data_IF_703086407580
#
_entry.id   IF_703086407580
#
_cell.length_a   1.000
_cell.length_b   1.000
_cell.length_c   1.000
_cell.angle_alpha   90.00
_cell.angle_beta   90.00
_cell.angle_gamma   90.00
#
_symmetry.space_group_name_H-M   'P 1'
#
loop_
_entity.id
_entity.type
_entity.pdbx_description
1 polymer ?
#
# COMPACT_ATOMS: atom_id res chain seq x y z
N UNK A 1 -23.37 39.70 -17.58
CA UNK A 1 -24.53 38.45 -17.34
C UNK A 1 -24.39 37.72 -18.48
N UNK A 2 -23.46 36.56 -18.78
CA UNK A 2 -23.49 35.65 -19.88
C UNK A 2 -23.78 34.39 -19.49
N UNK A 3 -25.25 33.58 -19.82
CA UNK A 3 -25.12 32.72 -19.63
C UNK A 3 -24.48 31.84 -20.33
N UNK A 4 -23.79 30.83 -20.65
CA UNK A 4 -23.21 29.84 -21.54
C UNK A 4 -23.94 28.59 -21.42
N UNK A 5 -24.65 28.27 -22.50
CA UNK A 5 -25.37 26.96 -22.58
C UNK A 5 -24.32 25.53 -22.68
N UNK A 6 -24.49 24.84 -21.26
CA UNK A 6 -23.97 23.17 -21.46
C UNK A 6 -25.04 22.53 -22.34
N UNK A 7 -24.41 21.93 -23.47
CA UNK A 7 -24.29 20.78 -24.22
C UNK A 7 -24.08 19.27 -23.69
N UNK A 8 -24.98 18.93 -22.96
CA UNK A 8 -24.64 17.34 -22.57
C UNK A 8 -24.90 16.54 -24.46
N UNK A 9 -24.20 15.83 -24.87
CA UNK A 9 -24.79 14.69 -25.84
C UNK A 9 -25.63 13.91 -25.48
N UNK A 10 -26.39 13.40 -26.04
CA UNK A 10 -27.67 12.75 -25.69
C UNK A 10 -27.52 11.34 -26.07
N UNK A 11 -26.43 10.84 -26.00
CA UNK A 11 -25.95 9.65 -26.54
C UNK A 11 -26.37 8.38 -25.38
N UNK A 12 -26.48 8.32 -24.06
CA UNK A 12 -26.46 7.76 -23.04
C UNK A 12 -27.91 7.06 -22.19
N UNK A 13 -28.72 6.36 -23.37
CA UNK A 13 -30.16 6.36 -23.67
C UNK A 13 -30.06 5.17 -23.67
N UNK A 14 -29.34 3.98 -23.71
CA UNK A 14 -29.62 2.47 -24.07
C UNK A 14 -29.39 1.78 -22.85
N UNK A 15 -30.52 1.84 -22.37
CA UNK A 15 -31.16 0.81 -21.42
C UNK A 15 -30.56 -0.57 -22.16
N UNK A 16 -29.69 -1.86 -21.29
CA UNK A 16 -30.31 -3.27 -21.91
C UNK A 16 -31.16 -3.67 -21.36
N UNK A 17 -31.95 -3.91 -22.31
CA UNK A 17 -33.45 -4.76 -22.26
C UNK A 17 -33.03 -6.45 -21.78
N UNK A 18 -33.54 -5.97 -20.42
CA UNK A 18 -32.95 -7.42 -19.29
C UNK A 18 -33.91 -8.50 -20.06
N UNK A 19 -33.77 -9.72 -20.25
CA UNK A 19 -34.03 -11.14 -21.38
C UNK A 19 -34.63 -11.33 -19.86
N UNK A 20 -35.82 -11.80 -19.75
CA UNK A 20 -36.79 -12.67 -18.70
C UNK A 20 -36.11 -13.82 -19.47
N UNK A 21 -35.05 -14.60 -18.33
CA UNK A 21 -34.59 -15.98 -18.88
C UNK A 21 -35.52 -16.90 -17.38
N UNK A 22 -36.80 -17.45 -18.07
CA UNK A 22 -37.03 -18.06 -16.54
C UNK A 22 -36.69 -19.55 -16.63
N UNK A 23 -36.75 -20.26 -15.58
CA UNK A 23 -36.61 -21.85 -15.30
C UNK A 23 -35.26 -22.41 -15.76
N UNK A 24 -35.10 -22.61 -14.30
CA UNK A 24 -35.15 -24.42 -14.17
C UNK A 24 -34.58 -24.62 -12.44
N UNK A 25 -35.09 -25.36 -11.67
CA UNK A 25 -34.55 -25.23 -10.47
C UNK A 25 -33.61 -26.36 -10.46
N UNK A 26 -32.29 -25.39 -9.53
CA UNK A 26 -31.24 -25.89 -8.78
C UNK A 26 -31.80 -26.59 -7.52
N UNK A 27 -31.72 -28.36 -7.74
CA UNK A 27 -31.51 -28.57 -6.58
C UNK A 27 -30.33 -29.00 -5.99
N UNK A 28 -29.60 -27.98 -5.13
CA UNK A 28 -28.36 -28.23 -4.34
C UNK A 28 -28.63 -29.34 -3.45
N UNK A 29 -28.62 -30.35 -3.89
CA UNK A 29 -27.76 -31.80 -3.38
C UNK A 29 -26.17 -30.98 -2.71
N UNK A 30 -25.89 -31.21 -1.88
CA UNK A 30 -24.51 -30.74 -1.61
C UNK A 30 -24.10 -32.40 -1.98
N UNK A 31 -23.10 -32.08 -3.11
CA UNK A 31 -22.51 -33.26 -3.77
C UNK A 31 -21.10 -33.22 -2.54
N UNK A 32 -20.72 -33.28 -1.65
CA UNK A 32 -19.00 -33.80 -1.17
C UNK A 32 -18.54 -35.23 -2.24
N UNK A 33 -17.53 -33.69 -3.08
CA UNK A 33 -17.08 -35.20 -3.34
C UNK A 33 -16.17 -36.13 -2.64
N UNK A 34 -16.54 -37.46 -3.00
CA UNK A 34 -15.66 -38.73 -2.49
C UNK A 34 -13.97 -37.85 -2.46
N UNK A 35 -13.32 -37.98 -1.36
CA UNK A 35 -12.20 -37.70 -1.42
C UNK A 35 -11.50 -39.45 -1.96
N UNK A 36 -10.76 -39.13 -3.45
CA UNK A 36 -10.05 -40.02 -4.27
C UNK A 36 -9.01 -40.14 -3.54
N UNK A 37 -9.02 -41.44 -2.85
CA UNK A 37 -7.86 -42.05 -1.82
C UNK A 37 -7.22 -42.37 -3.04
N UNK A 38 -5.86 -41.06 -3.58
CA UNK A 38 -4.80 -41.74 -4.28
C UNK A 38 -4.22 -42.03 -3.81
N UNK A 39 -3.36 -43.62 -3.20
CA UNK A 39 -2.60 -43.99 -2.47
C UNK A 39 -1.10 -43.21 -3.25
N UNK A 40 -0.98 -41.99 -2.58
CA UNK A 40 0.36 -41.31 -3.33
C UNK A 40 1.74 -42.62 -2.33
N UNK A 41 2.21 -43.37 -3.17
CA UNK A 41 3.33 -43.81 -2.94
C UNK A 41 4.26 -42.87 -2.52
N UNK A 42 4.29 -43.14 -0.99
CA UNK A 42 5.67 -42.13 -0.51
C UNK A 42 7.26 -42.71 -0.94
N UNK A 43 7.38 -41.69 -1.87
CA UNK A 43 8.72 -41.66 -1.98
C UNK A 43 9.36 -41.30 -1.02
N UNK A 44 10.60 -41.85 -1.02
CA UNK A 44 11.26 -41.62 0.19
C UNK A 44 12.23 -39.90 -0.30
N UNK A 45 11.96 -39.28 0.65
CA UNK A 45 12.31 -38.17 0.34
C UNK A 45 14.15 -38.07 0.56
N UNK A 46 14.70 -38.44 -0.07
CA UNK A 46 16.69 -38.25 -0.02
C UNK A 46 16.74 -37.34 0.84
N UNK A 47 17.30 -37.12 2.06
CA UNK A 47 17.53 -36.05 2.49
C UNK A 47 18.81 -34.98 1.73
N UNK A 48 18.08 -33.50 1.57
CA UNK A 48 18.81 -32.70 0.93
C UNK A 48 20.36 -32.69 1.24
N UNK A 49 21.33 -32.68 -0.04
CA UNK A 49 22.67 -32.68 0.33
C UNK A 49 22.61 -31.51 1.33
N UNK A 50 23.60 -31.68 2.35
CA UNK A 50 23.66 -30.23 3.43
C UNK A 50 24.93 -29.59 2.33
N UNK A 51 24.81 -28.81 1.12
CA UNK A 51 25.30 -27.76 0.83
C UNK A 51 26.32 -27.41 1.89
N UNK A 52 27.49 -27.72 1.86
CA UNK A 52 28.42 -26.56 2.67
C UNK A 52 28.15 -25.38 2.41
N UNK A 53 28.12 -24.53 3.69
CA UNK A 53 27.91 -22.99 3.20
C UNK A 53 28.82 -22.48 3.21
N UNK A 54 29.49 -22.48 1.81
CA UNK A 54 30.28 -21.11 1.31
C UNK A 54 29.96 -20.02 1.64
N UNK A 55 30.70 -19.69 2.88
CA UNK A 55 30.47 -18.11 3.73
C UNK A 55 30.56 -16.95 2.17
N UNK A 56 29.23 -16.76 2.03
CA UNK A 56 28.68 -15.43 1.24
C UNK A 56 29.73 -14.51 1.79
N UNK A 57 30.36 -13.62 0.76
CA UNK A 57 31.59 -12.63 1.43
C UNK A 57 30.15 -10.98 1.99
N UNK A 58 30.27 -10.72 3.17
CA UNK A 58 29.38 -10.16 3.81
C UNK A 58 29.07 -8.42 3.03
N UNK A 59 28.13 -8.62 2.62
CA UNK A 59 27.64 -7.47 1.36
C UNK A 59 27.53 -6.20 2.01
N UNK A 60 28.38 -5.48 2.22
CA UNK A 60 28.52 -4.44 3.10
C UNK A 60 27.04 -3.33 2.23
N UNK A 61 26.21 -2.66 3.22
CA UNK A 61 25.54 -2.02 2.92
C UNK A 61 26.16 -0.40 1.85
N UNK A 62 26.66 -0.93 0.83
CA UNK A 62 25.82 0.47 0.18
C UNK A 62 25.10 1.29 0.45
N UNK A 63 25.19 2.22 0.97
CA UNK A 63 24.42 3.32 1.72
C UNK A 63 24.66 4.27 -0.55
N UNK A 64 23.47 3.73 -0.99
CA UNK A 64 22.97 4.70 -2.00
C UNK A 64 22.42 5.96 -1.33
N UNK A 65 23.29 7.20 -1.20
CA UNK A 65 23.04 8.00 -0.78
C UNK A 65 22.23 8.67 -2.39
N UNK A 66 20.94 9.28 -2.13
CA UNK A 66 20.24 9.80 -3.10
C UNK A 66 21.54 10.76 -3.95
N UNK A 67 21.15 10.36 -4.61
CA UNK A 67 21.98 11.83 -5.93
C UNK A 67 21.37 13.36 -5.36
N UNK A 68 21.84 13.79 -4.99
CA UNK A 68 21.67 15.15 -4.79
C UNK A 68 21.32 15.85 -5.59
N UNK A 69 19.57 15.56 -5.82
CA UNK A 69 18.98 16.46 -7.36
C UNK A 69 19.59 17.78 -6.32
N UNK A 70 20.67 18.58 -7.22
CA UNK A 70 21.35 19.22 -7.19
C UNK A 70 20.24 20.40 -7.96
N UNK A 71 19.34 20.66 -7.62
CA UNK A 71 18.11 21.48 -7.89
C UNK A 71 19.23 23.11 -8.24
N UNK A 72 20.06 22.85 -9.31
CA UNK A 72 20.44 24.42 -9.81
C UNK A 72 19.37 24.24 -10.99
N UNK A 73 17.83 25.23 -10.69
CA UNK A 73 17.20 25.89 -11.45
C UNK A 73 17.66 26.94 -12.12
N UNK A 74 18.49 26.48 -13.12
CA UNK A 74 18.70 27.52 -14.36
C UNK A 74 18.04 28.50 -13.96
N UNK A 75 18.27 30.12 -13.14
CA UNK A 75 17.80 30.79 -13.49
C UNK A 75 17.42 31.32 -15.02
N UNK A 76 16.09 31.82 -15.31
CA UNK A 76 16.35 32.61 -16.51
C UNK A 76 17.23 33.12 -16.64
N UNK A 77 18.42 33.61 -17.13
CA UNK A 77 19.01 34.66 -17.51
C UNK A 77 17.77 35.28 -18.12
N UNK A 78 17.55 36.51 -17.88
CA UNK A 78 16.93 37.71 -17.85
C UNK A 78 18.02 38.55 -18.72
N UNK A 79 18.08 37.56 -20.44
CA UNK A 79 18.35 38.55 -21.36
C UNK A 79 17.62 40.04 -21.72
N UNK A 80 17.97 40.88 -20.45
CA UNK A 80 17.39 41.98 -20.75
C UNK A 80 17.69 42.63 -22.14
N UNK A 81 16.93 42.36 -23.36
CA UNK A 81 17.39 43.13 -24.14
C UNK A 81 16.88 44.89 -24.27
N UNK A 82 18.10 45.40 -23.05
CA UNK A 82 17.50 46.66 -23.26
C UNK A 82 18.04 47.17 -24.67
N UNK A 83 16.57 47.28 -25.32
CA UNK A 83 16.02 48.17 -26.25
C UNK A 83 16.10 49.70 -25.94
N UNK A 84 17.29 49.98 -25.38
CA UNK A 84 17.10 51.61 -25.81
C UNK A 84 17.20 51.33 -27.41
N UNK A 85 16.36 51.76 -27.70
CA UNK A 85 16.09 51.87 -29.16
C UNK A 85 16.35 53.73 -29.26
N UNK A 86 17.40 54.30 -29.26
CA UNK A 86 18.07 55.46 -29.15
C UNK A 86 17.31 55.85 -30.59
N UNK A 87 16.14 56.28 -31.29
CA UNK A 87 15.71 56.33 -32.74
C UNK A 87 16.77 58.56 -32.17
N UNK A 88 17.47 58.87 -33.13
CA UNK A 88 18.13 59.64 -33.16
C UNK A 88 16.88 60.61 -33.79
N UNK A 89 16.10 61.53 -33.89
CA UNK A 89 15.51 62.63 -34.19
C UNK A 89 16.21 62.96 -35.55
N UNK A 90 16.50 62.69 -36.90
CA UNK A 90 16.56 63.23 -38.08
C UNK A 90 16.36 64.21 -38.23
N UNK A 91 16.36 65.25 -37.86
CA UNK A 91 16.21 66.30 -38.48
C UNK A 91 16.21 66.43 -40.23
N UNK A 92 15.04 67.29 -40.13
CA UNK A 92 15.27 68.25 -41.36
C UNK A 92 16.16 68.81 -41.94
N UNK A 93 16.78 68.07 -43.22
CA UNK A 93 17.31 68.66 -43.80
C UNK A 93 17.38 68.65 -45.39
N UNK A 94 15.95 69.68 -45.83
CA UNK A 94 15.59 70.48 -46.71
C UNK A 94 16.64 71.38 -47.40
N UNK A 95 17.87 70.43 -47.85
CA UNK A 95 18.98 71.09 -48.99
C UNK A 95 18.18 70.70 -50.62
N UNK A 96 18.00 72.51 -50.93
CA UNK A 96 18.08 72.55 -52.44
C UNK A 96 19.93 72.88 -52.38
N UNK A 97 20.52 71.28 -52.44
CA UNK A 97 21.40 70.93 -53.36
C UNK A 97 21.52 70.63 -54.71
N UNK A 98 21.75 71.35 -55.86
CA UNK A 98 22.03 71.01 -57.07
C UNK A 98 23.06 69.79 -56.95
N UNK A 99 22.78 68.93 -57.22
CA UNK A 99 23.87 67.24 -57.17
C UNK A 99 24.55 67.29 -58.70
N UNK A 100 25.49 68.60 -58.76
CA UNK A 100 26.37 67.96 -60.05
C UNK A 100 26.50 66.53 -60.18
N UNK A 101 25.22 65.49 -60.82
CA UNK A 101 25.81 64.54 -61.44
C UNK A 101 27.26 63.90 -61.98
N UNK A 102 28.01 63.84 -61.25
CA UNK A 102 29.42 63.64 -62.08
C UNK A 102 29.90 62.22 -62.22
N UNK A 103 28.44 62.09 -63.04
CA UNK A 103 28.30 60.75 -63.82
C UNK A 103 29.04 61.05 -65.40
N UNK A 104 30.15 60.61 -65.64
CA UNK A 104 31.03 60.91 -66.80
C UNK A 104 29.77 60.31 -67.91
N UNK A 105 29.18 60.80 -69.06
CA UNK A 105 28.24 60.66 -69.96
C UNK A 105 28.80 59.21 -71.13
N UNK A 106 30.41 59.26 -70.76
CA UNK A 106 30.89 58.56 -71.01
C UNK A 106 31.05 56.64 -70.58
N UNK A 107 30.53 57.05 -69.45
CA UNK A 107 29.77 55.90 -69.16
C UNK A 107 28.15 55.60 -69.11
N UNK A 108 27.40 55.97 -70.08
CA UNK A 108 26.32 55.55 -70.47
C UNK A 108 26.40 55.09 -72.12
N UNK A 109 27.70 54.61 -71.74
CA UNK A 109 28.13 53.21 -73.09
C UNK A 109 26.64 52.02 -72.28
N UNK A 110 25.67 52.22 -73.16
CA UNK A 110 24.44 51.36 -72.74
C UNK A 110 25.80 49.96 -73.59
N UNK A 111 26.20 49.34 -72.65
CA UNK A 111 26.78 47.69 -73.72
C UNK A 111 25.54 47.02 -73.39
N UNK A 112 24.94 46.78 -74.56
CA UNK A 112 24.30 45.97 -75.65
C UNK A 112 24.13 44.72 -75.13
N UNK A 113 23.73 44.20 -73.52
CA UNK A 113 23.92 42.99 -73.36
C UNK A 113 23.63 42.12 -74.52
N UNK A 114 24.38 40.77 -74.56
CA UNK A 114 23.72 39.91 -75.95
C UNK A 114 22.55 38.95 -75.59
N UNK A 115 21.73 38.84 -75.87
CA UNK A 115 20.17 39.03 -76.18
C UNK A 115 20.24 37.93 -75.27
N UNK A 116 21.00 36.88 -75.35
CA UNK A 116 20.92 35.05 -74.64
C UNK A 116 21.18 35.90 -72.90
N UNK A 117 21.55 36.63 -72.72
CA UNK A 117 22.10 37.27 -70.84
C UNK A 117 20.88 37.08 -70.11
N UNK A 118 19.82 37.65 -70.49
CA UNK A 118 18.84 37.40 -69.46
C UNK A 118 17.76 36.06 -69.28
N UNK A 119 18.68 35.14 -70.10
CA UNK A 119 18.17 33.75 -70.53
C UNK A 119 18.64 32.73 -69.00
N UNK A 120 19.97 33.26 -69.00
CA UNK A 120 20.76 32.68 -68.26
C UNK A 120 20.55 33.25 -66.99
N UNK A 121 20.26 34.75 -66.49
CA UNK A 121 20.00 35.17 -65.49
C UNK A 121 18.94 34.45 -64.85
N UNK A 122 17.86 34.53 -65.45
CA UNK A 122 16.73 34.35 -65.08
C UNK A 122 16.90 32.50 -64.77
N UNK A 123 17.47 31.87 -65.49
CA UNK A 123 18.05 29.96 -65.38
C UNK A 123 18.27 30.20 -64.07
N UNK A 124 19.49 30.95 -63.62
CA UNK A 124 20.40 30.85 -62.33
C UNK A 124 19.35 31.35 -61.33
N UNK A 125 18.62 32.43 -61.61
CA UNK A 125 17.73 33.24 -60.53
C UNK A 125 16.39 32.11 -60.06
N UNK A 126 16.33 30.94 -61.32
CA UNK A 126 14.98 30.31 -60.64
C UNK A 126 16.04 28.95 -60.00
N UNK A 127 17.01 28.55 -60.08
CA UNK A 127 17.70 27.80 -59.51
C UNK A 127 18.28 27.63 -58.72
N UNK A 128 18.52 29.05 -58.19
CA UNK A 128 18.56 29.65 -56.78
C UNK A 128 17.35 29.44 -55.58
N UNK A 129 16.26 29.84 -56.06
CA UNK A 129 14.86 29.77 -55.52
C UNK A 129 14.45 28.62 -55.22
N UNK A 130 14.89 27.37 -56.20
CA UNK A 130 14.30 26.04 -55.97
C UNK A 130 15.35 25.58 -55.01
N UNK A 131 16.62 25.90 -55.01
CA UNK A 131 17.66 25.02 -53.80
C UNK A 131 17.27 26.18 -52.28
N UNK A 132 16.94 26.76 -52.68
CA UNK A 132 16.29 27.71 -51.16
C UNK A 132 14.93 27.23 -50.54
N UNK A 133 14.20 26.82 -51.37
CA UNK A 133 12.61 26.09 -50.72
C UNK A 133 13.10 25.19 -50.40
N UNK A 134 13.90 24.03 -51.42
CA UNK A 134 13.87 22.45 -50.88
C UNK A 134 15.51 22.45 -49.86
N UNK A 135 16.18 23.28 -49.61
CA UNK A 135 17.29 23.42 -48.68
C UNK A 135 16.26 23.61 -47.20
N UNK A 136 15.45 24.88 -47.03
CA UNK A 136 14.20 24.84 -46.42
C UNK A 136 13.46 23.99 -45.73
N UNK A 137 12.86 23.00 -47.10
CA UNK A 137 12.10 21.94 -46.64
C UNK A 137 12.99 20.70 -46.00
N UNK A 138 13.94 20.64 -46.22
CA UNK A 138 15.19 19.93 -45.69
C UNK A 138 15.30 19.65 -44.84
N UNK A 139 15.66 21.64 -44.10
CA UNK A 139 15.65 21.62 -42.67
C UNK A 139 15.10 21.22 -41.94
N UNK A 140 13.49 21.79 -41.95
CA UNK A 140 12.35 21.50 -41.33
C UNK A 140 12.03 19.77 -41.38
N UNK A 141 11.79 19.22 -42.23
CA UNK A 141 11.46 18.00 -42.34
C UNK A 141 12.50 17.25 -41.38
N UNK A 142 13.89 17.85 -41.34
CA UNK A 142 14.57 17.20 -39.96
C UNK A 142 14.31 17.58 -38.52
N UNK A 143 14.16 18.52 -38.66
CA UNK A 143 13.27 19.44 -37.24
C UNK A 143 12.19 18.15 -37.10
N UNK A 144 11.79 18.57 -37.64
CA UNK A 144 9.83 17.95 -37.40
C UNK A 144 10.61 16.31 -36.89
N UNK A 145 11.17 15.17 -37.79
CA UNK A 145 11.60 14.16 -37.08
C UNK A 145 12.36 13.99 -36.22
N UNK A 146 13.02 14.87 -35.61
CA UNK A 146 13.85 15.05 -34.19
C UNK A 146 12.39 14.76 -33.05
N UNK A 147 11.43 15.87 -33.35
CA UNK A 147 10.57 15.89 -32.39
C UNK A 147 9.87 14.85 -32.08
N UNK A 148 9.14 13.89 -33.22
CA UNK A 148 9.00 12.29 -33.23
C UNK A 148 9.61 11.79 -32.26
N UNK A 149 11.00 11.18 -32.21
CA UNK A 149 11.75 10.78 -31.92
C UNK A 149 11.96 10.66 -30.29
N UNK A 150 11.67 12.05 -30.14
CA UNK A 150 11.46 12.51 -28.35
C UNK A 150 10.78 12.27 -27.88
N UNK A 151 9.42 12.85 -28.04
CA UNK A 151 8.15 12.03 -28.26
C UNK A 151 7.62 11.05 -27.98
N UNK A 152 8.46 10.01 -28.95
CA UNK A 152 8.47 8.46 -29.16
C UNK A 152 9.37 8.28 -27.00
N UNK A 153 10.45 9.03 -27.10
CA UNK A 153 11.26 8.67 -26.13
C UNK A 153 10.73 9.07 -24.67
N UNK A 154 9.83 10.21 -24.83
CA UNK A 154 8.78 10.47 -23.75
C UNK A 154 7.84 9.31 -23.47
N UNK A 155 7.15 8.94 -23.92
CA UNK A 155 5.77 8.09 -24.00
C UNK A 155 6.75 6.50 -23.61
N UNK A 156 7.93 6.19 -24.45
CA UNK A 156 8.06 5.30 -23.43
C UNK A 156 8.62 5.09 -22.28
N UNK A 157 9.05 6.33 -21.98
CA UNK A 157 9.29 6.53 -20.24
C UNK A 157 8.31 6.58 -19.64
N UNK A 158 7.13 7.34 -20.27
CA UNK A 158 5.87 7.07 -19.06
C UNK A 158 5.41 5.77 -19.10
N UNK A 159 5.05 4.87 -19.74
CA UNK A 159 4.62 3.63 -20.07
C UNK A 159 5.59 2.88 -19.05
N UNK A 160 6.67 3.27 -19.05
CA UNK A 160 7.92 2.77 -18.06
C UNK A 160 7.81 2.54 -16.33
N UNK A 161 7.83 3.91 -16.65
CA UNK A 161 7.00 4.97 -15.16
C UNK A 161 5.88 3.81 -14.69
N UNK A 162 4.74 4.24 -15.29
CA UNK A 162 3.25 3.39 -15.21
C UNK A 162 3.33 1.77 -14.98
N UNK A 163 4.25 1.14 -15.47
CA UNK A 163 4.35 -0.02 -15.19
C UNK A 163 5.42 -0.36 -13.82
N UNK A 164 6.17 0.37 -13.36
CA UNK A 164 6.59 0.35 -12.21
C UNK A 164 5.75 0.75 -10.82
N UNK A 165 5.22 1.80 -11.36
CA UNK A 165 3.95 2.42 -10.55
C UNK A 165 3.24 1.01 -10.71
N UNK A 166 2.49 0.54 -11.18
CA UNK A 166 1.66 -0.67 -11.19
C UNK A 166 2.35 -2.41 -10.33
N UNK A 167 3.86 -2.19 -10.60
CA UNK A 167 4.50 -3.97 -9.80
C UNK A 167 4.64 -2.84 -8.37
N UNK A 168 5.09 -1.72 -7.95
CA UNK A 168 5.14 -1.54 -6.54
C UNK A 168 3.79 -1.28 -5.74
N UNK A 169 2.30 -1.14 -6.92
CA UNK A 169 1.12 -1.06 -5.91
C UNK A 169 0.76 -2.76 -5.50
N UNK A 170 1.35 -3.30 -7.00
CA UNK A 170 0.93 -5.11 -6.82
C UNK A 170 1.94 -5.57 -5.36
N UNK A 171 3.27 -5.19 -5.37
CA UNK A 171 4.12 -5.49 -4.03
C UNK A 171 2.92 -4.45 -3.01
N UNK A 172 2.79 -3.80 -2.44
CA UNK A 172 2.09 -2.98 -1.35
C UNK A 172 0.70 -3.97 -0.65
N UNK A 173 0.59 -4.27 -2.03
CA UNK A 173 -0.88 -5.21 -1.98
C UNK A 173 -1.04 -6.29 -0.35
N UNK A 174 -0.02 -7.35 -0.62
CA UNK A 174 0.16 -8.34 0.66
C UNK A 174 0.81 -7.78 1.59
N UNK A 175 1.40 -6.43 1.90
CA UNK A 175 1.87 -5.69 3.24
C UNK A 175 0.24 -5.15 3.71
N UNK A 176 -0.35 -4.27 2.71
CA UNK A 176 -1.65 -3.78 2.93
C UNK A 176 -2.53 -4.87 3.93
N UNK A 177 -2.74 -5.73 3.33
CA UNK A 177 -3.27 -7.09 3.80
C UNK A 177 -2.90 -7.57 5.30
N UNK A 178 -1.60 -7.76 5.40
CA UNK A 178 -0.84 -8.35 6.27
C UNK A 178 -1.07 -7.49 7.58
N UNK A 179 -1.30 -6.36 7.37
CA UNK A 179 -1.02 -4.81 8.44
C UNK A 179 -2.58 -4.51 8.44
N UNK A 180 -3.68 -5.16 7.57
CA UNK A 180 -5.26 -5.45 8.27
C UNK A 180 -5.13 -6.44 8.84
N UNK A 181 -4.85 -7.57 9.02
CA UNK A 181 -4.72 -8.48 9.47
C UNK A 181 -4.42 -8.60 11.13
N UNK A 182 -3.21 -7.80 11.31
CA UNK A 182 -2.25 -8.10 11.79
C UNK A 182 -3.27 -6.58 12.80
N UNK A 183 -3.40 -5.75 12.61
CA UNK A 183 -4.62 -4.71 12.90
C UNK A 183 -5.68 -5.48 13.46
N UNK A 184 -6.65 -6.53 12.87
CA UNK A 184 -7.42 -6.95 13.27
C UNK A 184 -6.69 -7.82 14.84
N UNK A 185 -5.63 -8.68 14.70
CA UNK A 185 -5.42 -9.09 15.89
C UNK A 185 -5.22 -8.63 17.10
N UNK A 186 -4.48 -7.15 16.79
CA UNK A 186 -4.13 -6.36 18.02
C UNK A 186 -5.46 -5.94 18.53
N UNK A 187 -6.64 -5.45 17.61
CA UNK A 187 -7.63 -5.05 18.35
C UNK A 187 -8.22 -6.45 19.29
N UNK A 188 -7.94 -7.66 18.94
CA UNK A 188 -8.63 -8.88 19.69
C UNK A 188 -7.76 -9.15 21.13
N UNK A 189 -6.34 -8.63 20.89
CA UNK A 189 -5.48 -8.60 21.95
C UNK A 189 -6.11 -8.33 23.10
N UNK A 190 -6.27 -7.34 23.22
CA UNK A 190 -6.88 -6.35 24.67
C UNK A 190 -8.07 -7.07 25.40
N UNK A 191 -9.24 -8.30 24.06
CA UNK A 191 -9.92 -8.69 24.33
C UNK A 191 -9.26 -10.30 24.77
N UNK A 192 -8.00 -10.28 25.23
CA UNK A 192 -7.52 -11.72 25.60
C UNK A 192 -7.79 -11.37 26.90
N UNK A 193 -8.82 -12.22 27.57
CA UNK A 193 -9.15 -12.38 29.14
C UNK A 193 -7.83 -12.91 29.99
N UNK A 194 -7.73 -11.79 30.79
CA UNK A 194 -6.44 -12.42 31.53
C UNK A 194 -6.91 -13.60 32.34
N UNK A 195 -6.15 -14.76 32.46
CA UNK A 195 -6.60 -15.78 33.29
C UNK A 195 -6.41 -15.79 34.92
N UNK A 196 -5.28 -14.90 34.71
CA UNK A 196 -4.55 -14.38 36.16
C UNK A 196 -5.75 -14.17 37.36
N UNK A 197 -6.19 -13.56 37.27
CA UNK A 197 -7.46 -13.28 38.07
C UNK A 197 -8.42 -14.67 38.57
N UNK A 198 -8.70 -15.08 37.74
CA UNK A 198 -9.51 -16.41 37.59
C UNK A 198 -8.95 -17.18 38.44
N UNK A 199 -7.34 -17.41 38.06
CA UNK A 199 -6.76 -18.98 38.44
C UNK A 199 -6.19 -18.60 40.12
N UNK A 200 -6.23 -17.40 40.50
CA UNK A 200 -5.67 -16.41 41.97
C UNK A 200 -7.11 -16.95 42.50
N UNK A 201 -8.54 -16.42 42.12
CA UNK A 201 -9.70 -16.87 42.57
C UNK A 201 -10.07 -18.27 42.93
N UNK A 202 -9.55 -18.99 41.85
CA UNK A 202 -9.89 -20.55 42.30
C UNK A 202 -9.13 -21.17 43.00
N UNK A 203 -7.54 -20.97 43.33
CA UNK A 203 -6.67 -21.19 44.48
C UNK A 203 -7.05 -20.91 45.40
N UNK A 204 -7.55 -19.86 45.91
CA UNK A 204 -7.90 -18.96 47.29
C UNK A 204 -9.23 -19.25 47.81
N UNK A 205 -10.15 -20.24 46.64
CA UNK A 205 -11.54 -20.75 47.16
C UNK A 205 -11.75 -22.23 47.15
N UNK A 206 -10.03 -23.19 46.63
CA UNK A 206 -10.02 -24.23 46.75
C UNK A 206 -9.95 -24.80 48.07
N UNK A 207 -10.65 -25.68 48.93
CA UNK A 207 -10.45 -26.10 49.85
C UNK A 207 -9.64 -27.17 50.03
N UNK A 208 -8.46 -27.32 50.76
CA UNK A 208 -7.28 -27.96 51.13
C UNK A 208 -7.87 -29.85 51.01
N UNK A 209 -6.76 -30.49 49.77
CA UNK A 209 -7.29 -31.90 49.72
C UNK A 209 -8.47 -31.64 48.43
N UNK A 210 -9.09 -30.74 47.79
CA UNK A 210 -9.64 -30.58 46.61
C UNK A 210 -8.82 -30.46 45.37
N UNK A 211 -8.79 -30.92 44.34
CA UNK A 211 -7.58 -31.44 43.51
C UNK A 211 -8.81 -30.80 42.26
N UNK A 212 -7.99 -30.32 40.39
CA UNK A 212 -8.45 -30.07 39.66
C UNK A 212 -8.18 -30.98 38.59
N UNK A 213 -8.79 -31.45 38.18
CA UNK A 213 -8.07 -32.32 36.87
C UNK A 213 -7.48 -31.69 35.74
N UNK A 214 -8.58 -30.55 35.09
CA UNK A 214 -8.52 -30.08 34.55
C UNK A 214 -9.40 -28.30 34.10
N UNK A 215 -9.16 -28.00 33.20
CA UNK A 215 -10.27 -26.34 33.04
C UNK A 215 -10.26 -26.02 31.87
N UNK A 216 -11.77 -26.12 31.92
CA UNK A 216 -12.63 -25.91 30.29
C UNK A 216 -13.10 -24.36 30.39
N UNK A 217 -13.06 -23.31 29.71
CA UNK A 217 -14.11 -22.44 29.66
C UNK A 217 -14.22 -21.71 28.52
N UNK A 218 -15.33 -21.25 28.23
CA UNK A 218 -16.37 -20.89 27.30
C UNK A 218 -16.25 -19.00 27.23
N UNK A 219 -16.50 -18.82 26.55
CA UNK A 219 -16.09 -17.00 26.33
C UNK A 219 -17.73 -16.15 27.13
N UNK A 220 -18.86 -17.25 27.41
CA UNK A 220 -19.73 -16.84 28.24
C UNK A 220 -19.05 -16.26 29.71
N UNK A 221 -18.20 -16.91 29.76
CA UNK A 221 -17.57 -16.49 31.05
C UNK A 221 -17.52 -17.89 31.88
N UNK A 222 -18.71 -19.01 31.76
CA UNK A 222 -18.23 -20.40 32.09
C UNK A 222 -17.38 -21.12 31.98
N UNK A 223 -16.45 -21.69 33.23
CA UNK A 223 -15.66 -22.33 33.34
C UNK A 223 -16.29 -23.84 34.21
N UNK A 224 -15.99 -25.18 33.43
CA UNK A 224 -16.09 -26.27 34.10
C UNK A 224 -14.55 -26.66 34.31
N UNK A 225 -14.94 -27.70 35.21
CA UNK A 225 -13.50 -28.21 36.59
C UNK A 225 -14.30 -29.46 36.67
N UNK A 226 -13.58 -30.39 36.23
CA UNK A 226 -13.34 -31.52 36.89
C UNK A 226 -12.59 -31.65 38.13
N UNK A 227 -13.38 -32.10 39.08
CA UNK A 227 -12.76 -32.00 40.31
C UNK A 227 -12.59 -33.39 41.25
N UNK A 228 -11.83 -33.54 41.98
CA UNK A 228 -11.60 -34.86 43.11
C UNK A 228 -11.29 -34.50 43.92
N UNK A 229 -12.05 -34.49 45.33
CA UNK A 229 -12.62 -34.33 46.89
C UNK A 229 -12.04 -35.92 47.29
N UNK A 230 -11.49 -35.82 48.19
CA UNK A 230 -11.79 -36.58 49.74
C UNK A 230 -12.70 -37.66 50.16
N UNK A 231 -14.07 -36.98 50.00
CA UNK A 231 -15.12 -37.30 50.55
C UNK A 231 -16.10 -36.51 50.24
N UNK A 232 -17.53 -36.56 49.74
CA UNK A 232 -18.96 -36.30 49.74
C UNK A 232 -18.92 -34.89 50.31
N UNK A 233 -18.58 -34.76 51.36
CA UNK A 233 -18.94 -33.65 52.58
C UNK A 233 -18.11 -32.91 51.99
N UNK A 234 -16.55 -33.07 51.46
CA UNK A 234 -15.47 -32.29 51.21
C UNK A 234 -15.96 -31.40 49.70
N UNK A 235 -16.54 -32.27 48.95
CA UNK A 235 -17.47 -32.10 47.65
C UNK A 235 -18.50 -30.83 48.44
N UNK A 236 -19.31 -31.20 49.10
CA UNK A 236 -20.46 -30.37 49.16
C UNK A 236 -20.06 -29.27 49.91
N UNK A 237 -18.14 -29.45 51.06
CA UNK A 237 -18.15 -27.50 51.31
C UNK A 237 -17.57 -27.19 50.14
N UNK A 238 -16.92 -27.99 49.44
CA UNK A 238 -16.52 -27.11 48.42
C UNK A 238 -17.31 -26.43 47.03
N UNK A 239 -18.43 -27.11 46.92
CA UNK A 239 -19.81 -26.13 46.52
C UNK A 239 -20.12 -24.60 47.15
N UNK A 240 -20.80 -25.42 48.91
CA UNK A 240 -20.83 -24.46 49.14
C UNK A 240 -19.83 -23.04 49.89
N UNK A 241 -18.59 -22.98 49.56
CA UNK A 241 -17.60 -22.05 49.40
C UNK A 241 -17.86 -21.43 47.89
N UNK A 242 -18.01 -21.96 46.96
CA UNK A 242 -18.46 -21.25 45.56
C UNK A 242 -19.44 -20.62 45.47
N UNK A 243 -20.83 -20.95 46.04
CA UNK A 243 -21.40 -20.13 46.25
C UNK A 243 -21.63 -19.10 47.45
N UNK A 244 -20.37 -19.15 48.01
CA UNK A 244 -20.54 -17.85 48.94
C UNK A 244 -19.12 -16.85 47.73
N UNK A 245 -18.58 -17.09 47.23
CA UNK A 245 -17.92 -16.16 46.54
C UNK A 245 -18.56 -15.16 45.72
N UNK A 246 -18.64 -13.75 46.05
CA UNK A 246 -19.56 -12.67 45.34
C UNK A 246 -19.16 -12.85 43.61
N UNK A 247 -18.34 -13.12 43.40
CA UNK A 247 -17.19 -12.92 41.98
C UNK A 247 -18.24 -14.22 40.99
N UNK A 248 -18.59 -15.04 41.85
CA UNK A 248 -19.55 -16.42 41.19
C UNK A 248 -21.12 -15.68 41.05
N UNK A 249 -21.90 -15.93 39.74
CA UNK A 249 -23.05 -16.04 39.88
C UNK A 249 -23.95 -17.35 39.96
N UNK A 250 -23.28 -18.23 39.12
CA UNK A 250 -23.79 -19.37 39.27
C UNK A 250 -23.08 -20.86 39.49
N UNK A 251 -23.64 -21.58 40.36
CA UNK A 251 -22.53 -23.10 40.79
C UNK A 251 -23.40 -23.81 40.56
N UNK A 252 -23.01 -25.25 39.63
CA UNK A 252 -23.58 -26.48 39.27
C UNK A 252 -22.42 -26.97 39.24
N UNK A 253 -22.92 -28.50 40.18
CA UNK A 253 -22.29 -29.72 40.24
C UNK A 253 -23.09 -30.92 39.59
N UNK A 254 -22.33 -31.35 38.56
CA UNK A 254 -22.89 -32.97 38.09
C UNK A 254 -21.57 -34.13 38.21
N UNK A 255 -22.30 -34.97 37.80
CA UNK A 255 -21.64 -36.47 37.89
C UNK A 255 -21.17 -36.75 39.14
N UNK A 256 -21.62 -36.40 40.29
CA UNK A 256 -20.79 -37.37 41.65
C UNK A 256 -20.75 -38.42 41.31
N UNK A 257 -19.40 -39.32 41.43
CA UNK A 257 -19.11 -40.28 41.44
C UNK A 257 -17.83 -40.87 41.88
N UNK A 258 -17.91 -41.95 42.97
CA UNK A 258 -16.72 -42.16 43.35
C UNK A 258 -15.09 -42.36 42.59
N UNK A 259 -13.97 -42.34 43.23
CA UNK A 259 -13.53 -42.53 41.94
C UNK A 259 -12.42 -43.19 42.71
N UNK A 260 -12.51 -44.53 41.96
CA UNK A 260 -11.61 -45.56 42.34
C UNK A 260 -10.71 -46.70 41.65
N UNK A 261 -9.39 -46.69 41.82
CA UNK A 261 -8.09 -47.07 41.22
C UNK A 261 -8.33 -48.65 40.53
N UNK A 262 -7.44 -48.90 40.16
CA UNK A 262 -7.51 -50.21 39.43
C UNK A 262 -7.37 -51.65 40.70
N UNK A 263 -7.01 -50.91 41.94
CA UNK A 263 -6.87 -52.19 42.77
C UNK A 263 -8.31 -52.31 43.17
N UNK A 264 -9.35 -51.31 43.36
CA UNK A 264 -10.87 -51.08 44.09
C UNK A 264 -10.70 -50.40 45.28
N UNK A 265 -9.28 -49.63 45.71
CA UNK A 265 -9.56 -48.35 46.55
C UNK A 265 -9.75 -47.15 46.21
N UNK A 266 -11.03 -47.02 47.09
CA UNK A 266 -11.99 -45.46 47.14
C UNK A 266 -10.65 -44.25 47.29
N UNK A 267 -10.36 -43.62 46.52
CA UNK A 267 -9.52 -42.74 46.29
C UNK A 267 -9.91 -41.39 46.73
N UNK A 268 -11.35 -41.41 46.79
CA UNK A 268 -12.46 -40.01 46.40
C UNK A 268 -13.53 -40.03 46.20
N UNK A 269 -13.67 -38.72 45.56
CA UNK A 269 -15.26 -38.14 44.93
C UNK A 269 -14.46 -37.53 43.62
N UNK A 270 -15.01 -38.00 42.61
CA UNK A 270 -15.01 -36.95 41.37
C UNK A 270 -16.37 -36.58 41.03
N UNK A 271 -16.13 -35.16 40.34
CA UNK A 271 -17.58 -34.01 40.16
C UNK A 271 -16.80 -33.41 39.07
N UNK A 272 -17.88 -32.80 38.23
CA UNK A 272 -17.66 -31.71 36.89
C UNK A 272 -18.17 -30.74 37.91
N UNK A 273 -17.26 -29.24 38.33
CA UNK A 273 -17.63 -28.70 39.25
C UNK A 273 -17.94 -27.72 37.57
N UNK A 274 -19.15 -26.88 37.56
CA UNK A 274 -19.75 -25.85 36.41
C UNK A 274 -19.75 -24.24 36.98
N UNK A 275 -18.79 -23.18 37.08
CA UNK A 275 -19.17 -21.97 37.55
C UNK A 275 -19.36 -21.09 36.06
N UNK A 276 -20.29 -20.24 36.65
CA UNK A 276 -20.11 -18.72 36.01
C UNK A 276 -19.73 -17.80 36.62
N UNK A 277 -18.91 -17.03 35.98
CA UNK A 277 -17.73 -16.15 36.74
C UNK A 277 -18.39 -14.63 36.00
N UNK A 278 -18.70 -13.69 37.36
CA UNK A 278 -18.11 -12.63 36.78
C UNK A 278 -17.55 -11.58 35.76
N UNK A 279 -18.02 -11.47 35.01
CA UNK A 279 -16.90 -10.78 33.73
C UNK A 279 -16.35 -9.54 33.91
N UNK A 280 -16.27 -9.27 34.91
CA UNK A 280 -15.14 -8.12 35.57
C UNK A 280 -13.72 -8.54 35.78
N UNK A 281 -14.21 -10.25 36.57
CA UNK A 281 -12.75 -10.89 36.54
C UNK A 281 -11.69 -10.63 35.40
N UNK A 282 -12.39 -10.94 34.17
CA UNK A 282 -11.40 -11.05 32.97
C UNK A 282 -11.10 -9.78 32.54
N UNK A 283 -11.60 -8.50 32.92
CA UNK A 283 -10.93 -7.46 32.53
C UNK A 283 -10.15 -7.19 33.58
N UNK A 284 -9.13 -6.57 32.78
CA UNK A 284 -7.94 -5.21 33.16
C UNK A 284 -8.60 -4.73 34.06
N UNK A 285 -8.07 -4.97 35.67
CA UNK A 285 -8.27 -3.92 36.43
C UNK A 285 -6.45 -2.96 36.19
N UNK A 286 -6.70 -2.46 35.09
CA UNK A 286 -5.87 -1.24 35.29
C UNK A 286 -5.98 -0.51 36.47
N UNK A 287 -5.65 -1.08 37.67
CA UNK A 287 -5.54 -0.60 38.99
C UNK A 287 -4.70 0.96 38.39
N UNK A 288 -5.20 1.61 38.82
CA UNK A 288 -4.12 3.22 38.57
C UNK A 288 -3.29 2.85 39.37
N UNK A 289 -2.15 2.85 38.34
CA UNK A 289 -1.25 2.51 38.66
C UNK A 289 -0.42 3.79 39.44
N UNK A 290 -0.60 3.73 40.80
CA UNK A 290 -0.30 4.77 41.73
C UNK A 290 1.27 5.25 41.59
N UNK A 291 1.49 5.13 40.32
CA UNK A 291 2.89 5.30 40.21
C UNK A 291 3.10 7.17 40.82
N UNK A 292 3.32 6.80 41.95
CA UNK A 292 3.85 7.86 42.91
C UNK A 292 5.49 8.49 42.00
N UNK A 293 5.03 9.73 41.61
CA UNK A 293 6.17 10.38 41.04
C UNK A 293 7.46 9.86 42.16
N UNK A 294 8.02 9.31 41.81
CA UNK A 294 9.59 8.73 42.80
C UNK A 294 10.14 10.09 42.82
N UNK A 295 9.94 10.63 44.02
CA UNK A 295 10.22 12.59 44.28
C UNK A 295 11.72 12.47 44.43
N UNK A 296 12.12 12.88 43.19
CA UNK A 296 13.15 14.03 42.94
C UNK A 296 14.16 13.88 44.05
N UNK A 297 14.96 12.90 43.97
CA UNK A 297 15.97 13.26 45.15
C UNK A 297 16.97 13.83 44.67
N UNK A 298 17.35 15.01 44.74
CA UNK A 298 17.81 16.34 44.81
C UNK A 298 19.20 15.77 45.06
N UNK A 299 19.66 15.46 44.05
CA UNK A 299 21.49 15.47 44.73
C UNK A 299 21.89 16.94 44.58
N UNK A 300 22.44 16.92 45.84
CA UNK A 300 22.77 17.98 46.80
C UNK A 300 24.12 17.96 47.44
N UNK A 301 25.47 17.47 47.18
CA UNK A 301 26.50 18.41 47.89
C UNK A 301 27.60 18.01 46.84
#
# INVERSE_FOLDING_TARGET
MSRTPSFIPEEVRRTPKRAATASAGDKDAFYIPARSDKKVAATPIADPPIAESTAEPAVVPHSVSPPAVSSSTPQPTEVGINTDLHIPAASTMRGEGGGITLIPEELRATATAPPWWPMWVGGIATALAVLLIGGTWFTLSRLIAREWEVVGALETRRDGLRKQLAESERALEPLRATARRATAVTKLLPSHRRWGPVFALIESRTLPGVRYEGLTADVNGTVSMPTVAPSIRAAAEQMVAWKATPKVTETTASGVLSDVDDLGVVRGVKFDLRLRLDPELFRLTSAPQDVRPTGDRRIGE
#
